data_IF_974747899649
#
_entry.id   IF_974747899649
#
_cell.length_a   1.000
_cell.length_b   1.000
_cell.length_c   1.000
_cell.angle_alpha   90.00
_cell.angle_beta   90.00
_cell.angle_gamma   90.00
#
_symmetry.space_group_name_H-M   'P 1'
#
loop_
_entity.id
_entity.type
_entity.pdbx_description
1 polymer ?
#
# COMPACT_ATOMS: atom_id res chain seq x y z
N UNK A 1 9.71 -11.08 22.31
CA UNK A 1 8.65 -11.65 21.17
C UNK A 1 9.62 -12.75 20.71
N UNK A 2 8.51 -13.68 20.10
CA UNK A 2 8.91 -14.91 19.78
C UNK A 2 9.64 -14.93 18.55
N UNK A 3 8.84 -14.39 17.66
CA UNK A 3 8.74 -14.23 16.43
C UNK A 3 9.40 -12.68 15.65
N UNK A 4 9.37 -11.93 16.33
CA UNK A 4 10.11 -10.16 15.99
C UNK A 4 9.11 -9.31 15.42
N UNK A 5 7.79 -9.97 15.64
CA UNK A 5 6.63 -8.75 15.24
C UNK A 5 6.18 -8.56 16.63
N UNK A 6 5.10 -6.98 16.24
CA UNK A 6 4.36 -6.97 17.35
C UNK A 6 3.45 -6.22 16.74
N UNK A 7 2.26 -6.90 17.57
CA UNK A 7 0.63 -5.90 17.48
C UNK A 7 1.08 -4.43 17.80
N UNK A 8 0.65 -3.64 16.43
CA UNK A 8 0.29 -2.10 16.39
C UNK A 8 -0.62 -1.86 15.49
N UNK A 9 -0.60 -0.37 15.40
CA UNK A 9 -1.73 0.87 15.01
C UNK A 9 -3.06 0.36 15.59
N UNK A 10 -4.61 -0.31 15.02
CA UNK A 10 -5.08 -0.08 15.78
C UNK A 10 -5.25 -1.41 17.05
N UNK A 11 -4.02 -2.04 17.08
CA UNK A 11 -4.05 -3.11 18.37
C UNK A 11 -3.80 -2.20 19.59
N UNK A 12 -2.89 -0.97 19.36
CA UNK A 12 -2.64 -0.26 20.51
C UNK A 12 -3.67 0.71 21.46
N UNK A 13 -4.27 0.52 20.03
CA UNK A 13 -5.53 1.59 20.85
C UNK A 13 -6.81 0.33 21.74
N UNK A 14 -6.75 -0.72 21.43
CA UNK A 14 -7.01 -2.27 22.20
C UNK A 14 -6.54 -2.52 23.22
N UNK A 15 -4.76 -2.04 23.12
CA UNK A 15 -3.69 -2.52 24.10
C UNK A 15 -3.93 -1.21 25.34
N UNK A 16 -5.05 -0.07 25.04
CA UNK A 16 -5.25 1.30 25.81
C UNK A 16 -4.23 2.25 26.01
N UNK A 17 -3.33 2.08 25.04
CA UNK A 17 -1.97 2.80 24.82
C UNK A 17 -2.95 4.65 24.64
N UNK A 18 -4.23 5.14 24.34
CA UNK A 18 -4.57 6.13 23.34
C UNK A 18 -5.16 6.49 24.42
N UNK A 19 -5.87 5.85 25.90
CA UNK A 19 -6.98 6.42 26.90
C UNK A 19 -6.52 8.12 27.16
N UNK A 20 -5.30 8.74 27.02
CA UNK A 20 -4.58 9.48 27.52
C UNK A 20 -4.30 10.39 26.87
N UNK A 21 -3.76 10.26 25.16
CA UNK A 21 -3.04 11.16 24.34
C UNK A 21 -4.20 12.07 23.61
N UNK A 22 -3.95 13.29 23.48
CA UNK A 22 -4.11 14.03 22.99
C UNK A 22 -3.56 14.43 21.54
N UNK A 23 -4.08 13.98 20.24
CA UNK A 23 -3.61 13.94 19.06
C UNK A 23 -4.90 14.20 18.34
N UNK A 24 -4.02 15.26 17.37
CA UNK A 24 -4.86 15.62 16.05
C UNK A 24 -5.38 14.51 15.53
N UNK A 25 -6.08 14.62 14.77
CA UNK A 25 -7.04 13.70 13.22
C UNK A 25 -5.64 13.13 12.33
N UNK A 26 -5.15 13.80 12.27
CA UNK A 26 -3.74 13.70 11.17
C UNK A 26 -2.86 12.65 11.91
N UNK A 27 -2.72 12.88 13.16
CA UNK A 27 -1.20 11.78 13.84
C UNK A 27 -2.29 10.40 13.90
N UNK A 28 -3.59 10.20 14.34
CA UNK A 28 -4.16 9.25 14.44
C UNK A 28 -3.87 8.53 12.98
N UNK A 29 -4.31 9.30 11.52
CA UNK A 29 -4.18 8.81 10.50
C UNK A 29 -2.73 7.91 9.98
N UNK A 30 -1.39 8.65 10.62
CA UNK A 30 -0.61 8.35 10.36
C UNK A 30 0.35 7.53 11.38
N UNK A 31 -0.12 6.80 12.35
CA UNK A 31 -0.05 6.11 13.73
C UNK A 31 0.72 4.50 12.85
N UNK A 32 2.12 4.28 12.75
CA UNK A 32 2.34 3.35 12.47
C UNK A 32 2.33 3.19 10.60
N UNK A 33 2.00 4.33 9.99
CA UNK A 33 2.32 4.29 8.66
C UNK A 33 3.34 4.46 8.48
N UNK A 34 4.10 3.66 7.36
CA UNK A 34 5.62 3.59 6.57
C UNK A 34 5.22 4.26 5.64
N UNK A 35 6.89 4.40 5.17
CA UNK A 35 6.71 6.03 4.17
C UNK A 35 6.07 5.64 2.52
N UNK A 36 6.44 4.15 2.50
CA UNK A 36 5.45 3.75 1.07
C UNK A 36 4.51 3.43 1.20
N UNK A 37 3.21 3.16 2.84
CA UNK A 37 2.03 2.80 2.67
C UNK A 37 0.98 3.58 2.29
N UNK A 38 0.47 3.24 0.86
CA UNK A 38 -0.29 3.83 0.15
C UNK A 38 -1.64 3.90 1.34
N UNK A 39 -2.69 4.60 0.99
CA UNK A 39 -3.84 5.15 1.90
C UNK A 39 -4.35 3.75 1.86
N UNK A 40 -4.90 2.74 1.16
CA UNK A 40 -5.36 1.70 1.34
C UNK A 40 -4.33 0.72 2.00
N UNK A 41 -3.62 0.53 2.31
CA UNK A 41 -2.84 -0.24 3.31
C UNK A 41 -2.32 0.25 4.79
N UNK A 42 -3.35 -0.52 6.10
CA UNK A 42 -3.24 -0.14 7.13
C UNK A 42 -2.16 -1.24 8.01
N UNK A 43 -0.87 -1.01 8.85
CA UNK A 43 0.10 -1.65 9.42
C UNK A 43 -0.71 -1.88 10.74
N UNK A 44 -0.99 -3.46 11.10
CA UNK A 44 -1.45 -4.15 12.18
C UNK A 44 -0.19 -4.92 13.00
N UNK A 45 1.18 -5.50 12.17
CA UNK A 45 1.83 -5.74 12.99
C UNK A 45 3.13 -5.08 12.05
N UNK A 46 4.21 -5.29 13.46
CA UNK A 46 5.80 -4.60 12.80
C UNK A 46 7.02 -5.75 12.97
N UNK A 47 7.97 -5.59 12.72
CA UNK A 47 9.31 -5.79 12.99
C UNK A 47 9.91 -4.01 13.57
N UNK A 48 10.14 -3.70 14.18
CA UNK A 48 10.74 -2.46 14.46
C UNK A 48 11.89 -2.39 14.18
N UNK A 49 12.88 -3.48 14.04
CA UNK A 49 14.29 -3.32 13.35
C UNK A 49 14.67 -3.16 12.05
N UNK A 50 14.12 -4.14 11.28
CA UNK A 50 13.97 -4.17 9.66
C UNK A 50 12.78 -3.18 8.90
N UNK A 51 11.72 -2.30 9.79
CA UNK A 51 10.78 -1.89 8.85
C UNK A 51 10.08 -3.02 8.20
N UNK A 52 9.79 -4.41 8.47
CA UNK A 52 9.01 -4.89 7.18
C UNK A 52 7.87 -5.36 8.47
N UNK A 53 6.83 -5.18 7.83
CA UNK A 53 5.44 -5.16 8.48
C UNK A 53 4.17 -5.56 7.71
N UNK A 54 3.01 -5.92 8.21
CA UNK A 54 1.97 -6.55 7.70
C UNK A 54 1.16 -5.79 7.91
N UNK A 55 -0.31 -5.69 7.18
CA UNK A 55 -1.28 -4.34 7.13
C UNK A 55 -2.57 -4.98 6.34
N UNK A 56 -3.84 -4.54 6.53
CA UNK A 56 -4.69 -4.77 5.47
C UNK A 56 -4.42 -4.01 4.74
N UNK A 57 -5.17 -4.52 3.82
CA UNK A 57 -5.17 -3.69 2.00
C UNK A 57 -6.50 -3.44 2.00
N UNK A 58 -7.24 -2.46 1.61
CA UNK A 58 -8.65 -2.44 1.43
C UNK A 58 -8.75 -2.13 -0.03
N UNK A 59 -9.30 -2.27 -0.93
CA UNK A 59 -9.47 -1.19 -2.42
C UNK A 59 -10.41 -0.26 -2.38
N UNK A 60 -11.34 -0.17 -0.76
CA UNK A 60 -12.27 0.81 -0.90
C UNK A 60 -12.62 0.96 0.60
N UNK A 61 -12.35 2.19 1.27
CA UNK A 61 -12.61 2.92 2.90
C UNK A 61 -13.89 1.88 3.53
N UNK A 62 -14.97 2.15 2.38
CA UNK A 62 -16.15 1.69 3.02
C UNK A 62 -16.61 0.65 2.80
N UNK A 63 -15.81 -0.55 2.15
CA UNK A 63 -16.09 -2.21 2.27
C UNK A 63 -15.43 -2.89 3.21
N UNK A 64 -16.06 -4.29 3.61
CA UNK A 64 -15.43 -4.83 4.24
C UNK A 64 -14.46 -5.80 3.38
N UNK A 65 -14.76 -5.45 2.46
CA UNK A 65 -13.43 -6.79 1.44
C UNK A 65 -12.52 -6.31 1.10
N UNK A 66 -11.33 -7.14 2.34
CA UNK A 66 -9.83 -6.42 2.01
C UNK A 66 -9.38 -7.49 2.10
N UNK A 67 -7.89 -7.69 1.87
CA UNK A 67 -6.74 -8.65 2.18
C UNK A 67 -5.53 -8.40 2.96
N UNK A 68 -4.52 -9.13 3.51
CA UNK A 68 -3.26 -9.02 4.10
C UNK A 68 -1.88 -9.00 3.33
N UNK A 69 -1.40 -7.85 3.10
CA UNK A 69 -0.09 -7.72 2.45
C UNK A 69 1.04 -7.69 3.48
N UNK A 70 2.16 -7.29 3.13
CA UNK A 70 3.62 -6.98 4.09
C UNK A 70 4.25 -5.85 2.59
N UNK A 71 4.94 -5.33 3.49
CA UNK A 71 6.15 -4.48 2.95
C UNK A 71 7.34 -4.73 3.44
N UNK A 72 8.24 -4.92 2.70
CA UNK A 72 9.78 -5.38 3.31
C UNK A 72 10.72 -4.05 4.12
N UNK A 73 10.18 -2.99 4.24
CA UNK A 73 10.38 -1.53 4.93
C UNK A 73 11.97 -0.93 4.01
N UNK A 74 11.86 -1.24 2.82
CA UNK A 74 13.00 -0.72 1.60
C UNK A 74 12.94 -0.05 0.35
N UNK A 75 11.50 -0.72 0.04
CA UNK A 75 11.07 -0.02 -1.54
C UNK A 75 9.58 -0.20 -1.11
N UNK A 76 8.81 0.25 -2.23
CA UNK A 76 7.25 0.32 -1.95
C UNK A 76 6.63 -1.23 -2.56
N UNK A 77 7.26 -1.81 -2.73
CA UNK A 77 6.93 -3.44 -3.18
C UNK A 77 5.86 -3.94 -2.20
N UNK A 78 4.66 -4.45 -2.22
CA UNK A 78 3.48 -4.90 -1.62
C UNK A 78 3.75 -6.94 -1.49
N UNK A 79 3.39 -7.39 -0.99
CA UNK A 79 3.16 -8.71 -1.47
C UNK A 79 2.12 -9.15 -0.78
N UNK A 80 1.06 -9.56 -1.08
CA UNK A 80 0.02 -10.38 -0.42
C UNK A 80 0.35 -11.59 0.33
N UNK A 81 -0.06 -11.42 1.20
CA UNK A 81 -0.19 -12.69 2.19
C UNK A 81 -1.27 -13.80 2.31
N UNK A 82 -2.70 -13.19 1.84
CA UNK A 82 -3.85 -13.65 2.31
C UNK A 82 -5.17 -12.83 2.46
N UNK A 83 -6.12 -13.51 3.09
CA UNK A 83 -7.30 -12.83 2.98
C UNK A 83 -7.63 -12.20 5.00
N UNK A 84 -6.51 -13.25 5.52
CA UNK A 84 -7.08 -12.39 6.73
C UNK A 84 -5.31 -12.68 7.93
N UNK A 85 -5.28 -12.00 9.15
CA UNK A 85 -4.14 -11.99 9.62
C UNK A 85 -3.40 -13.40 9.31
N UNK A 86 -4.21 -14.05 10.27
CA UNK A 86 -3.90 -15.72 10.72
C UNK A 86 -3.02 -16.68 10.07
N UNK A 87 -3.88 -16.48 8.18
CA UNK A 87 -2.87 -16.75 7.19
C UNK A 87 -1.86 -16.32 7.17
N UNK A 88 -1.98 -14.81 7.01
CA UNK A 88 -0.53 -14.31 7.18
C UNK A 88 0.55 -14.85 8.09
N UNK A 89 0.48 -14.80 9.53
CA UNK A 89 0.82 -14.81 10.25
C UNK A 89 1.65 -16.49 10.23
N UNK A 90 0.36 -17.62 9.61
CA UNK A 90 1.09 -18.77 9.48
C UNK A 90 2.19 -19.24 8.32
N UNK A 91 2.00 -18.32 7.05
CA UNK A 91 3.33 -17.96 6.02
C UNK A 91 4.08 -17.10 6.45
N UNK A 92 4.15 -16.16 7.52
CA UNK A 92 5.18 -15.40 7.80
C UNK A 92 6.39 -16.07 8.81
N UNK A 93 5.96 -17.49 9.64
CA UNK A 93 6.43 -17.95 10.71
C UNK A 93 6.89 -19.45 10.01
N UNK A 94 6.41 -19.65 8.48
CA UNK A 94 6.71 -20.70 7.95
C UNK A 94 7.95 -20.59 6.82
N UNK A 95 7.92 -19.55 6.83
CA UNK A 95 9.05 -18.82 6.08
C UNK A 95 10.26 -18.03 6.83
N UNK A 96 10.26 -18.16 8.24
CA UNK A 96 11.24 -17.57 8.99
C UNK A 96 11.72 -18.62 9.56
N UNK A 97 10.73 -19.65 10.20
CA UNK A 97 11.52 -20.73 10.08
C UNK A 97 12.47 -22.01 9.39
N UNK A 98 12.23 -21.15 8.17
CA UNK A 98 13.23 -21.71 6.74
C UNK A 98 14.70 -20.80 7.06
N UNK A 99 14.44 -19.71 7.15
CA UNK A 99 15.91 -18.30 7.12
C UNK A 99 16.13 -17.99 8.51
N UNK A 100 15.54 -18.34 9.43
CA UNK A 100 15.83 -18.25 11.23
C UNK A 100 17.32 -18.90 11.39
N UNK A 101 18.21 -18.28 11.97
CA UNK A 101 19.31 -18.73 12.51
C UNK A 101 19.14 -19.97 13.75
N UNK A 102 20.52 -20.81 14.04
CA UNK A 102 20.18 -21.75 14.72
C UNK A 102 19.23 -21.82 16.33
N UNK A 103 19.83 -20.57 16.85
CA UNK A 103 19.64 -19.61 18.16
C UNK A 103 17.92 -19.47 18.13
N UNK A 104 17.49 -18.80 17.66
CA UNK A 104 16.40 -17.97 17.04
C UNK A 104 15.07 -19.25 16.97
N UNK A 105 15.46 -20.62 16.04
CA UNK A 105 14.81 -21.42 15.86
C UNK A 105 14.03 -22.08 17.07
N UNK A 106 14.28 -22.56 17.57
CA UNK A 106 13.60 -23.21 18.59
C UNK A 106 12.08 -22.45 19.16
N UNK A 107 12.18 -20.94 19.25
CA UNK A 107 11.65 -19.90 19.95
C UNK A 107 10.59 -19.81 18.74
N UNK A 108 10.73 -19.43 17.79
CA UNK A 108 10.29 -19.77 16.40
C UNK A 108 8.77 -21.23 16.58
N UNK A 109 9.63 -22.28 16.38
CA UNK A 109 9.15 -23.54 16.64
C UNK A 109 7.81 -23.63 17.50
N UNK A 110 8.26 -22.91 18.65
CA UNK A 110 7.68 -23.22 19.60
C UNK A 110 6.81 -22.07 19.70
N UNK A 111 6.22 -21.40 19.15
CA UNK A 111 5.50 -20.34 18.82
C UNK A 111 4.58 -20.81 17.64
N UNK A 112 5.27 -21.45 16.86
CA UNK A 112 4.27 -21.91 15.35
C UNK A 112 3.30 -23.09 16.32
N UNK A 113 3.97 -24.40 16.77
CA UNK A 113 2.96 -25.19 17.45
C UNK A 113 2.15 -24.50 18.53
N UNK A 114 2.02 -23.41 19.02
CA UNK A 114 1.42 -23.01 19.83
C UNK A 114 0.33 -22.03 18.91
N UNK A 115 0.36 -21.49 18.17
CA UNK A 115 -0.38 -20.70 16.90
C UNK A 115 -1.03 -21.75 16.64
N UNK A 116 -0.55 -22.91 15.98
CA UNK A 116 -1.05 -24.11 14.82
C UNK A 116 -2.17 -24.67 15.78
N UNK A 117 -1.71 -24.62 17.27
CA UNK A 117 -3.37 -25.52 18.26
C UNK A 117 -4.13 -24.61 18.11
N UNK A 118 -4.29 -23.32 18.02
CA UNK A 118 -4.88 -22.60 18.47
C UNK A 118 -5.71 -21.98 17.11
N UNK A 119 -5.00 -22.34 16.23
CA UNK A 119 -5.40 -22.37 14.35
C UNK A 119 -6.99 -23.03 14.01
N UNK A 120 -7.93 -21.78 14.03
CA UNK A 120 -9.02 -22.47 13.45
C UNK A 120 -8.92 -22.25 11.78
N UNK A 121 -7.99 -23.04 11.51
CA UNK A 121 -8.14 -23.27 9.83
C UNK A 121 -9.23 -22.88 9.19
N UNK A 122 -9.75 -21.33 8.90
CA UNK A 122 -10.69 -21.36 7.82
C UNK A 122 -10.89 -21.89 6.38
N UNK A 123 -11.12 -23.07 5.93
CA UNK A 123 -11.11 -23.71 4.38
C UNK A 123 -11.21 -22.65 3.60
N UNK A 124 -11.19 -22.07 3.68
CA UNK A 124 -11.52 -20.76 2.84
C UNK A 124 -10.60 -19.45 2.51
N UNK A 125 -9.39 -19.59 2.66
CA UNK A 125 -8.39 -18.82 2.81
C UNK A 125 -7.51 -18.43 2.09
N UNK A 126 -7.60 -18.43 0.64
CA UNK A 126 -7.44 -17.62 -0.65
C UNK A 126 -8.65 -17.17 -1.48
N UNK A 127 -9.88 -17.27 -1.12
CA UNK A 127 -10.96 -16.44 -2.19
C UNK A 127 -10.90 -15.24 -2.07
N UNK A 128 -10.32 -14.53 -1.17
CA UNK A 128 -10.46 -12.79 -1.27
C UNK A 128 -9.27 -12.36 -2.24
N UNK A 129 -7.99 -12.96 -2.47
CA UNK A 129 -7.15 -12.69 -3.06
C UNK A 129 -7.32 -12.68 -4.52
N UNK A 130 -7.84 -14.22 -4.87
CA UNK A 130 -7.85 -14.76 -6.38
C UNK A 130 -8.92 -14.15 -6.70
N UNK A 131 -10.07 -13.58 -5.66
CA UNK A 131 -11.09 -12.40 -6.41
C UNK A 131 -11.15 -11.39 -6.88
N UNK A 132 -10.10 -10.90 -6.10
CA UNK A 132 -9.28 -9.43 -6.30
C UNK A 132 -8.78 -9.31 -7.40
N UNK A 133 -7.87 -9.95 -7.96
CA UNK A 133 -6.86 -10.31 -8.79
C UNK A 133 -7.85 -10.39 -9.86
N UNK A 134 -8.82 -10.82 -10.39
CA UNK A 134 -9.98 -10.07 -11.33
C UNK A 134 -10.74 -9.48 -11.47
N UNK A 135 -10.60 -8.46 -10.54
CA UNK A 135 -11.26 -6.90 -10.16
C UNK A 135 -9.31 -6.20 -10.84
N UNK A 136 -8.43 -6.60 -10.56
CA UNK A 136 -7.51 -5.45 -10.40
C UNK A 136 -7.22 -4.96 -12.11
N UNK A 137 -7.10 -4.05 -12.46
CA UNK A 137 -7.59 -3.09 -13.73
C UNK A 137 -5.29 -2.59 -14.15
N UNK A 138 -4.77 -2.28 -13.21
CA UNK A 138 -2.97 -2.35 -13.38
C UNK A 138 -2.08 -2.75 -12.00
N UNK A 139 -0.91 -2.52 -12.18
CA UNK A 139 -0.83 -3.57 -11.01
C UNK A 139 0.25 -2.36 -10.12
N UNK A 140 0.42 -1.10 -10.72
CA UNK A 140 1.39 -0.17 -10.48
C UNK A 140 2.78 -0.27 -9.98
N UNK A 141 3.42 0.46 -8.96
CA UNK A 141 4.25 0.51 -8.79
C UNK A 141 5.24 -0.58 -7.62
N UNK A 142 3.80 -0.41 -6.42
CA UNK A 142 3.78 -0.94 -5.62
C UNK A 142 3.29 -2.98 -5.37
N UNK A 143 3.27 -2.98 -7.11
CA UNK A 143 3.17 -4.36 -7.45
C UNK A 143 1.26 -4.77 -6.68
N UNK A 144 1.09 -4.81 -5.53
CA UNK A 144 -0.27 -5.26 -5.27
C UNK A 144 -1.47 -4.59 -6.09
N UNK A 145 -1.76 -4.25 -6.90
CA UNK A 145 -2.46 -3.49 -8.15
C UNK A 145 -3.61 -2.59 -7.52
N UNK A 146 -4.32 -1.97 -8.51
CA UNK A 146 -5.51 -0.94 -8.18
C UNK A 146 -6.19 -1.83 -8.60
N UNK A 147 -8.14 -1.41 -8.13
CA UNK A 147 -9.28 -2.27 -8.46
C UNK A 147 -10.15 -0.32 -7.99
N UNK A 148 -10.87 -0.04 -8.85
CA UNK A 148 -11.50 0.86 -9.19
C UNK A 148 -12.63 0.24 -10.01
N UNK A 149 -13.64 1.05 -9.79
CA UNK A 149 -15.09 0.66 -10.81
C UNK A 149 -14.74 1.01 -12.26
N UNK A 150 -14.94 -0.05 -12.64
CA UNK A 150 -14.29 -0.80 -14.88
C UNK A 150 -15.72 -1.40 -15.27
N UNK A 151 -15.97 -0.93 -16.64
CA UNK A 151 -17.41 -1.53 -17.37
C UNK A 151 -16.70 -1.64 -18.01
N UNK A 152 -16.51 -3.07 -17.95
CA UNK A 152 -15.84 -3.97 -19.43
C UNK A 152 -16.73 -4.05 -20.60
N UNK A 153 -18.08 -3.27 -20.28
CA UNK A 153 -18.94 -3.86 -21.95
C UNK A 153 -18.57 -2.15 -22.40
N UNK A 154 -18.34 -1.00 -21.76
CA UNK A 154 -18.20 0.39 -22.23
C UNK A 154 -16.49 0.13 -22.41
N UNK A 155 -15.58 -0.25 -21.89
CA UNK A 155 -14.40 -0.08 -21.13
C UNK A 155 -14.33 1.15 -20.85
N UNK A 156 -14.68 1.72 -19.88
CA UNK A 156 -14.68 2.85 -19.09
C UNK A 156 -14.31 2.81 -17.15
N UNK A 157 -13.63 3.57 -16.85
CA UNK A 157 -12.99 3.46 -15.50
C UNK A 157 -12.04 3.30 -15.42
N UNK A 158 -11.08 2.91 -16.63
CA UNK A 158 -9.49 2.80 -16.30
C UNK A 158 -8.81 2.53 -18.07
N UNK A 159 -8.26 3.49 -18.09
CA UNK A 159 -6.90 3.12 -19.34
C UNK A 159 -5.51 3.57 -18.95
N UNK A 160 -4.97 2.29 -19.34
CA UNK A 160 -3.31 2.42 -19.55
C UNK A 160 -2.39 4.26 -19.57
N UNK A 161 -1.76 4.25 -18.52
CA UNK A 161 -0.57 5.20 -18.82
C UNK A 161 0.16 5.43 -20.41
N UNK A 162 0.15 6.30 -21.16
CA UNK A 162 0.71 6.25 -22.18
C UNK A 162 2.37 5.86 -22.48
N UNK A 163 3.31 5.89 -20.88
CA UNK A 163 4.17 4.82 -20.62
C UNK A 163 4.48 3.98 -20.04
N UNK A 164 4.64 2.75 -20.31
CA UNK A 164 5.02 1.87 -19.43
C UNK A 164 6.01 1.61 -17.99
N UNK A 165 5.62 1.29 -16.96
CA UNK A 165 6.08 1.10 -15.79
C UNK A 165 8.04 1.77 -16.23
N UNK A 166 8.51 0.49 -16.69
CA UNK A 166 9.95 0.77 -17.34
C UNK A 166 10.34 1.84 -17.64
N UNK A 167 9.17 2.28 -18.48
CA UNK A 167 10.21 3.77 -18.85
C UNK A 167 9.86 4.54 -18.46
N UNK A 168 8.76 4.98 -17.36
CA UNK A 168 8.34 5.67 -16.59
C UNK A 168 9.04 5.46 -15.15
N UNK A 169 9.83 4.48 -14.76
CA UNK A 169 10.67 4.72 -13.57
C UNK A 169 11.57 5.53 -14.37
N UNK A 170 12.17 4.94 -15.35
CA UNK A 170 13.81 5.92 -15.70
C UNK A 170 13.49 7.39 -15.44
N UNK A 171 12.28 7.53 -16.49
CA UNK A 171 12.31 9.08 -16.08
C UNK A 171 11.61 9.84 -14.80
N UNK A 172 11.35 9.17 -13.79
CA UNK A 172 11.22 9.67 -12.53
C UNK A 172 12.46 9.56 -11.44
N UNK A 173 13.22 8.52 -12.30
CA UNK A 173 14.39 7.74 -11.10
C UNK A 173 15.33 9.46 -11.43
N UNK A 174 15.64 10.72 -12.09
CA UNK A 174 16.16 12.02 -12.32
C UNK A 174 15.08 12.74 -11.05
N UNK A 175 14.15 12.90 -10.27
CA UNK A 175 13.59 13.35 -9.00
C UNK A 175 14.50 12.97 -7.76
N UNK A 176 14.97 11.10 -7.72
CA UNK A 176 15.48 10.67 -6.63
C UNK A 176 16.64 11.11 -6.38
N UNK A 177 17.67 11.83 -7.48
CA UNK A 177 18.58 11.81 -7.57
C UNK A 177 19.67 13.24 -7.87
N UNK A 178 18.91 14.31 -8.32
CA UNK A 178 19.36 15.56 -9.29
C UNK A 178 19.18 16.68 -8.27
N UNK A 179 19.97 17.49 -8.43
CA UNK A 179 20.08 19.42 -7.92
C UNK A 179 18.85 19.52 -8.92
N UNK A 180 18.45 20.68 -7.96
CA UNK A 180 17.26 21.78 -8.76
C UNK A 180 16.97 22.40 -9.94
N UNK A 181 17.99 21.95 -10.95
CA UNK A 181 18.18 22.78 -11.97
C UNK A 181 17.42 21.53 -12.89
N UNK A 182 17.59 20.54 -12.71
CA UNK A 182 17.30 19.40 -13.45
C UNK A 182 16.13 18.83 -13.21
N UNK A 183 15.28 19.23 -12.53
CA UNK A 183 13.99 19.12 -11.87
C UNK A 183 13.23 19.70 -13.05
N UNK A 184 13.19 20.68 -13.62
CA UNK A 184 12.61 21.29 -14.55
C UNK A 184 12.67 20.81 -16.18
N UNK A 185 13.83 19.95 -16.34
CA UNK A 185 13.86 19.56 -17.18
C UNK A 185 13.26 18.34 -17.21
N UNK A 186 13.20 17.29 -16.17
CA UNK A 186 12.72 16.11 -15.44
C UNK A 186 10.98 16.28 -15.71
N UNK A 187 10.67 17.44 -15.31
CA UNK A 187 9.29 17.91 -14.97
C UNK A 187 8.71 17.88 -17.01
N UNK A 188 9.39 18.73 -17.60
CA UNK A 188 8.97 18.83 -18.51
C UNK A 188 8.69 17.06 -19.73
N UNK A 189 10.15 16.25 -18.82
CA UNK A 189 9.56 14.96 -19.68
C UNK A 189 8.26 13.78 -19.46
N UNK A 190 7.43 14.77 -18.31
CA UNK A 190 6.68 13.82 -17.88
C UNK A 190 5.14 14.75 -18.24
N UNK A 191 5.70 15.64 -18.58
CA UNK A 191 4.10 16.83 -18.94
C UNK A 191 3.58 15.89 -20.02
N UNK A 192 3.64 15.32 -21.12
CA UNK A 192 2.75 14.59 -22.13
C UNK A 192 1.80 13.48 -21.31
N UNK A 193 2.88 13.11 -20.46
CA UNK A 193 2.03 11.75 -19.77
C UNK A 193 0.85 12.97 -18.13
N UNK A 194 1.50 13.90 -17.56
CA UNK A 194 0.04 14.72 -16.80
C UNK A 194 -0.53 14.76 -18.00
N UNK A 195 -0.72 15.65 -19.14
CA UNK A 195 -1.89 15.51 -20.24
C UNK A 195 -2.59 14.83 -20.15
N UNK A 196 -1.56 13.14 -20.98
CA UNK A 196 -2.84 12.04 -20.94
C UNK A 196 -3.63 11.87 -19.99
N UNK A 197 -3.44 11.52 -18.95
CA UNK A 197 -4.00 11.34 -17.80
C UNK A 197 -5.08 12.41 -16.87
N UNK A 198 -5.16 13.50 -17.62
CA UNK A 198 -5.99 15.03 -17.39
C UNK A 198 -7.31 14.38 -18.30
N UNK A 199 -7.00 14.03 -19.76
CA UNK A 199 -7.81 13.64 -20.59
C UNK A 199 -8.26 12.57 -20.21
N UNK A 200 -7.95 11.75 -20.00
CA UNK A 200 -8.29 10.36 -19.52
C UNK A 200 -9.68 10.31 -17.98
N UNK A 201 -8.89 11.44 -17.42
CA UNK A 201 -9.74 12.13 -15.98
C UNK A 201 -11.61 12.44 -16.58
N UNK A 202 -11.02 13.27 -17.73
CA UNK A 202 -12.18 14.26 -18.14
C UNK A 202 -13.01 13.10 -19.00
N UNK A 203 -12.64 11.76 -19.53
CA UNK A 203 -13.50 10.80 -20.16
C UNK A 203 -13.98 9.87 -19.30
N UNK A 204 -13.99 9.91 -18.21
CA UNK A 204 -14.29 9.25 -17.04
C UNK A 204 -13.53 7.92 -16.72
N UNK A 205 -11.91 7.80 -16.95
CA UNK A 205 -10.82 7.15 -16.82
C UNK A 205 -9.92 7.10 -15.19
N UNK A 206 -11.03 7.40 -14.44
CA UNK A 206 -10.38 8.01 -12.86
C UNK A 206 -9.41 6.88 -12.51
N UNK A 207 -8.94 5.79 -12.91
CA UNK A 207 -8.07 4.87 -12.49
C UNK A 207 -6.76 5.00 -12.96
N UNK A 208 -6.77 5.55 -14.34
CA UNK A 208 -5.91 6.20 -14.79
C UNK A 208 -4.77 7.22 -14.10
N UNK A 209 -5.74 8.34 -13.33
CA UNK A 209 -4.95 9.12 -12.48
C UNK A 209 -4.65 8.46 -10.79
N UNK A 210 -5.49 7.67 -11.06
CA UNK A 210 -5.23 7.07 -9.05
C UNK A 210 -3.74 6.65 -9.64
N UNK A 211 -3.93 5.34 -10.45
CA UNK A 211 -2.47 4.57 -10.81
C UNK A 211 -1.21 5.76 -11.04
N UNK A 212 -1.55 6.86 -11.66
CA UNK A 212 0.03 7.66 -11.83
C UNK A 212 0.32 8.29 -10.71
N UNK A 213 -0.69 8.90 -9.33
CA UNK A 213 -0.69 9.39 -8.19
C UNK A 213 0.00 8.10 -7.55
N UNK A 214 0.04 6.63 -7.62
CA UNK A 214 0.36 5.94 -6.76
C UNK A 214 1.75 5.87 -7.38
N UNK A 215 2.18 5.86 -8.10
CA UNK A 215 3.44 5.64 -8.85
C UNK A 215 4.28 6.59 -8.85
N UNK A 216 3.71 7.90 -8.76
CA UNK A 216 4.84 9.42 -8.24
C UNK A 216 4.73 9.16 -6.85
N UNK A 217 4.03 8.82 -5.52
CA UNK A 217 4.16 8.18 -4.29
C UNK A 217 5.08 7.31 -4.25
N UNK A 218 5.22 6.23 -4.82
CA UNK A 218 6.01 4.95 -4.70
C UNK A 218 7.13 4.96 -5.16
N UNK A 219 7.72 6.23 -6.37
CA UNK A 219 8.86 6.83 -6.41
C UNK A 219 9.46 7.66 -5.43
N UNK A 220 9.36 7.97 -4.14
CA UNK A 220 9.53 8.21 -3.03
C UNK A 220 10.18 9.69 -3.03
N UNK A 221 10.08 10.32 -3.84
CA UNK A 221 10.86 12.24 -4.33
C UNK A 221 9.82 12.84 -3.66
N UNK A 222 10.20 13.76 -2.81
CA UNK A 222 9.73 14.81 -2.14
C UNK A 222 9.16 16.12 -3.21
N UNK A 223 10.44 16.03 -4.19
CA UNK A 223 9.80 16.97 -5.26
C UNK A 223 8.27 16.42 -5.95
N UNK A 224 8.03 15.29 -6.06
CA UNK A 224 6.66 14.81 -6.48
C UNK A 224 5.78 14.50 -5.71
N UNK A 225 5.38 14.51 -4.65
CA UNK A 225 4.81 14.83 -3.10
C UNK A 225 3.06 15.48 -3.64
N UNK A 226 3.81 16.89 -3.98
CA UNK A 226 2.05 17.83 -4.71
C UNK A 226 1.56 17.28 -5.87
N UNK A 227 2.54 16.77 -6.57
CA UNK A 227 1.60 16.02 -8.06
C UNK A 227 1.11 14.65 -7.64
N UNK A 228 1.82 13.54 -6.72
CA UNK A 228 1.29 12.80 -6.20
C UNK A 228 -0.10 13.03 -5.55
N UNK A 229 -0.16 14.10 -4.53
CA UNK A 229 -1.33 14.51 -3.93
C UNK A 229 -2.32 15.03 -4.93
N UNK A 230 -1.80 15.93 -5.71
CA UNK A 230 -3.14 16.26 -7.50
C UNK A 230 -4.29 15.14 -7.60
N UNK A 231 -3.08 14.31 -8.11
CA UNK A 231 -3.78 13.17 -8.90
C UNK A 231 -4.22 12.39 -7.79
N UNK A 232 -4.05 11.69 -6.80
CA UNK A 232 -4.48 11.11 -5.66
C UNK A 232 -5.35 11.31 -4.91
N UNK A 233 -5.40 13.22 -4.85
CA UNK A 233 -7.01 13.27 -4.56
C UNK A 233 -8.07 13.53 -5.68
N UNK A 234 -8.00 13.82 -6.74
CA UNK A 234 -8.26 14.02 -7.90
C UNK A 234 -9.15 12.37 -8.07
N UNK A 235 -8.42 11.52 -8.17
CA UNK A 235 -8.77 10.12 -8.52
C UNK A 235 -9.85 9.53 -7.36
N UNK A 236 -9.08 9.36 -5.68
CA UNK A 236 -10.03 9.00 -4.95
C UNK A 236 -11.46 9.91 -4.77
N UNK A 237 -11.48 10.94 -5.20
CA UNK A 237 -12.84 11.99 -5.34
C UNK A 237 -13.74 11.48 -6.07
N UNK A 238 -13.27 10.91 -7.57
CA UNK A 238 -13.84 11.07 -8.11
C UNK A 238 -14.47 9.51 -8.40
N UNK A 239 -13.88 8.29 -7.59
CA UNK A 239 -14.14 7.22 -7.51
C UNK A 239 -14.95 7.12 -5.89
N UNK A 240 -15.11 8.28 -5.39
CA UNK A 240 -15.70 8.29 -4.17
C UNK A 240 -15.33 7.64 -2.60
N UNK A 241 -13.82 7.88 -2.48
CA UNK A 241 -13.12 7.08 -2.04
C UNK A 241 -12.55 8.38 -0.73
N UNK A 242 -13.09 9.29 -0.08
CA UNK A 242 -13.16 10.57 0.52
C UNK A 242 -11.86 10.39 1.66
N UNK A 243 -12.07 9.03 2.40
CA UNK A 243 -11.13 8.57 3.73
C UNK A 243 -9.84 8.51 3.24
N UNK A 244 -9.46 8.48 2.23
CA UNK A 244 -8.04 7.99 1.52
C UNK A 244 -7.27 8.95 1.21
N UNK A 245 -8.29 10.25 0.87
CA UNK A 245 -7.86 11.89 0.55
C UNK A 245 -7.37 12.31 1.65
N UNK A 246 -8.07 11.81 2.89
CA UNK A 246 -7.21 12.28 4.27
C UNK A 246 -6.17 11.72 4.49
N UNK A 247 -6.29 10.61 4.34
CA UNK A 247 -5.00 9.63 4.72
C UNK A 247 -3.45 10.29 3.84
N UNK A 248 -3.96 10.26 2.60
CA UNK A 248 -2.65 11.06 1.85
C UNK A 248 -2.13 12.18 2.53
N UNK A 249 -3.46 13.21 2.40
CA UNK A 249 -2.94 14.35 2.75
C UNK A 249 -2.47 14.35 4.46
N UNK A 250 -2.62 13.88 5.20
CA UNK A 250 -1.94 13.73 6.59
C UNK A 250 -0.68 13.01 5.90
N UNK A 251 -0.27 11.56 4.90
CA UNK A 251 0.90 11.36 5.17
C UNK A 251 1.75 12.63 4.71
N UNK A 252 1.11 13.00 3.25
CA UNK A 252 2.84 13.90 2.69
C UNK A 252 2.89 14.91 3.14
N UNK A 253 1.85 15.51 4.29
CA UNK A 253 2.44 16.62 5.10
C UNK A 253 3.24 16.53 6.03
N UNK A 254 3.19 15.44 6.57
CA UNK A 254 4.70 14.95 8.06
C UNK A 254 5.53 14.07 7.49
#
# INVERSE_FOLDING_TARGET
QDIGLMLVGPYDVLAGKFNDVNLSSDEYLIHWRYFYDPPEFLTVLADTRTGFHIGYFRDDPYSDEHIVASNNGKDCELVALGDNIFTALKSYVDKRLKTCDPFSKPKVQKFQKLFLSKYEGDSNCQNAVKKRQKKIVCKTFHKLGLVVPFDRKTEVGYRDLIENDATLKKKLKIFLDSDIQDLNVAMSSIQPIIMAVNLATDECDFGTAIEFGIDLFCNGSKHLHNLALLFLRTGYNLVHRKEFIKIIEAHLKN
#
